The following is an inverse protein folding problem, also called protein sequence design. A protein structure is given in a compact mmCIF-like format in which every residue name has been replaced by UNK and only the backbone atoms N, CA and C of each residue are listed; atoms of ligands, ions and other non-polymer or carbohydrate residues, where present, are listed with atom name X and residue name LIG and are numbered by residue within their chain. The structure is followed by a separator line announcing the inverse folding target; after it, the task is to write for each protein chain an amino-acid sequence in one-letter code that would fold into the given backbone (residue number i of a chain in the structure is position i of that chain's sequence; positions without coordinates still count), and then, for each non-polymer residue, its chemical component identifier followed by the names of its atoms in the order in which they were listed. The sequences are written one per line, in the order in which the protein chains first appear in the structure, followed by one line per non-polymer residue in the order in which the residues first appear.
data_IF_995431094669
#
_entry.id   IF_995431094669
#
_cell.length_a   1.000
_cell.length_b   1.000
_cell.length_c   1.000
_cell.angle_alpha   90.00
_cell.angle_beta   90.00
_cell.angle_gamma   90.00
#
_symmetry.space_group_name_H-M   'P 1'
#
loop_
_entity.id
_entity.type
_entity.pdbx_description
1 polymer ?
#
# COMPACT_ATOMS: atom_id res chain seq x y z
N UNK A 1 -6.82 -39.74 0.01
CA UNK A 1 -7.06 -39.60 1.56
C UNK A 1 -5.51 -38.01 0.91
N UNK A 2 -6.35 -37.33 0.90
CA UNK A 2 -5.12 -36.13 0.80
C UNK A 2 -5.91 -34.58 1.34
N UNK A 3 -7.18 -34.74 2.27
CA UNK A 3 -7.98 -33.26 2.34
C UNK A 3 -7.67 -32.76 3.44
N UNK A 4 -7.24 -33.95 4.54
CA UNK A 4 -7.21 -32.99 6.08
C UNK A 4 -6.29 -32.08 6.74
N UNK A 5 -5.05 -31.86 5.79
CA UNK A 5 -3.56 -31.71 6.06
C UNK A 5 -3.29 -30.15 5.51
N UNK A 6 -4.37 -29.43 4.90
CA UNK A 6 -4.32 -27.94 4.31
C UNK A 6 -5.45 -27.05 4.80
N UNK A 7 -6.14 -27.74 5.27
CA UNK A 7 -7.22 -26.50 6.11
C UNK A 7 -6.82 -26.52 7.35
N UNK A 8 -5.68 -27.20 8.18
CA UNK A 8 -5.12 -27.26 9.45
C UNK A 8 -3.83 -26.43 9.01
N UNK A 9 -3.74 -26.39 7.85
CA UNK A 9 -1.91 -25.14 8.42
C UNK A 9 -2.33 -23.96 8.15
N UNK A 10 -3.62 -23.65 6.67
CA UNK A 10 -3.93 -22.12 6.94
C UNK A 10 -4.88 -21.74 8.35
N UNK A 11 -5.65 -22.49 8.65
CA UNK A 11 -5.84 -22.15 10.45
C UNK A 11 -5.02 -21.73 11.26
N UNK A 12 -3.96 -22.47 11.37
CA UNK A 12 -2.92 -21.95 12.21
C UNK A 12 -2.37 -20.55 11.85
N UNK A 13 -1.89 -20.21 10.57
CA UNK A 13 -1.36 -19.03 10.23
C UNK A 13 -1.93 -17.97 10.61
N UNK A 14 -3.40 -18.02 10.40
CA UNK A 14 -4.31 -17.40 10.82
C UNK A 14 -4.50 -16.96 11.89
N UNK A 15 -4.46 -18.16 13.09
CA UNK A 15 -4.45 -17.98 14.28
C UNK A 15 -3.55 -17.45 15.17
N UNK A 16 -2.28 -17.41 14.46
CA UNK A 16 -0.88 -16.78 14.78
C UNK A 16 -0.82 -15.57 14.50
N UNK A 17 -1.15 -15.14 13.55
CA UNK A 17 -1.10 -13.84 12.77
C UNK A 17 -2.25 -13.21 13.62
N UNK A 18 -3.13 -13.55 14.32
CA UNK A 18 -4.72 -12.71 15.29
C UNK A 18 -3.37 -12.82 16.53
N UNK A 19 -3.48 -13.94 17.26
CA UNK A 19 -2.65 -13.59 18.35
C UNK A 19 -1.03 -12.94 18.47
N UNK A 20 -0.57 -12.83 17.10
CA UNK A 20 0.60 -11.81 17.13
C UNK A 20 0.35 -10.38 17.11
N UNK A 21 -1.37 -10.13 16.07
CA UNK A 21 -2.22 -8.60 16.34
C UNK A 21 -2.54 -8.05 17.63
N UNK A 22 -3.02 -8.97 18.47
CA UNK A 22 -3.50 -8.68 19.48
C UNK A 22 -2.24 -8.68 20.80
N UNK A 23 -1.24 -9.07 20.56
CA UNK A 23 -0.50 -9.05 21.18
C UNK A 23 0.59 -7.57 20.72
N UNK A 24 0.88 -6.84 19.60
CA UNK A 24 1.03 -5.88 18.90
C UNK A 24 0.09 -4.67 19.77
N UNK A 25 -1.31 -5.23 19.71
CA UNK A 25 -2.55 -4.00 20.58
C UNK A 25 -2.03 -4.07 22.06
N UNK A 26 -1.76 -4.89 22.80
CA UNK A 26 -1.52 -4.92 24.28
C UNK A 26 -0.20 -4.02 24.59
N UNK A 27 1.08 -4.13 23.70
CA UNK A 27 2.14 -3.72 23.54
C UNK A 27 2.36 -2.20 23.42
N UNK A 28 0.81 -2.24 22.43
CA UNK A 28 1.49 -0.17 22.00
C UNK A 28 -0.03 0.40 23.02
N UNK A 29 -0.57 0.09 23.94
CA UNK A 29 -1.13 0.40 24.75
C UNK A 29 -0.55 0.32 26.02
N UNK A 30 0.91 0.01 26.06
CA UNK A 30 1.40 0.35 27.41
C UNK A 30 3.39 1.16 27.07
N UNK A 31 3.16 1.22 25.92
CA UNK A 31 4.52 1.99 26.08
C UNK A 31 3.99 3.53 25.07
N UNK A 32 5.16 4.08 25.28
CA UNK A 32 5.82 5.23 24.69
C UNK A 32 5.94 5.23 23.26
N UNK A 33 5.25 6.22 21.96
CA UNK A 33 5.94 5.90 20.67
C UNK A 33 6.72 6.12 19.86
N UNK A 34 7.50 5.62 20.79
CA UNK A 34 9.60 5.48 20.23
C UNK A 34 10.05 3.79 20.03
N UNK A 35 9.00 2.83 19.94
CA UNK A 35 9.53 1.71 19.92
C UNK A 35 8.51 0.87 19.37
N UNK A 36 8.03 1.58 18.03
CA UNK A 36 6.69 0.96 17.27
C UNK A 36 7.02 -0.41 16.43
N UNK A 37 8.80 -0.06 16.25
CA UNK A 37 8.98 -1.21 15.15
C UNK A 37 9.86 -3.00 15.77
N UNK A 38 9.56 -2.94 17.38
CA UNK A 38 9.91 -3.93 18.02
C UNK A 38 8.28 -3.93 18.53
N UNK A 39 7.59 -3.67 18.55
CA UNK A 39 5.89 -3.71 18.88
C UNK A 39 5.38 -4.60 17.67
N UNK A 40 6.06 -4.24 16.30
CA UNK A 40 5.55 -5.44 14.86
C UNK A 40 6.50 -6.14 15.00
N UNK A 41 7.39 -6.38 15.22
CA UNK A 41 8.34 -7.08 15.21
C UNK A 41 7.51 -9.11 15.04
N UNK A 42 6.71 -9.37 16.25
CA UNK A 42 5.91 -10.73 15.57
C UNK A 42 5.75 -10.39 14.25
N UNK A 43 4.62 -9.68 13.59
CA UNK A 43 3.76 -9.61 12.32
C UNK A 43 4.85 -9.50 11.48
N UNK A 44 5.69 -8.93 11.60
CA UNK A 44 6.69 -8.57 10.30
C UNK A 44 7.37 -9.86 10.36
N UNK A 45 7.84 -10.04 10.75
CA UNK A 45 8.74 -12.07 11.14
C UNK A 45 7.94 -12.98 10.58
N UNK A 46 6.60 -13.09 10.91
CA UNK A 46 5.77 -14.11 10.90
C UNK A 46 5.58 -13.82 9.07
N UNK A 47 5.52 -13.02 8.34
CA UNK A 47 5.09 -12.26 7.36
C UNK A 47 6.59 -12.95 6.19
N UNK A 48 7.76 -12.70 7.06
CA UNK A 48 8.70 -12.51 6.24
C UNK A 48 9.18 -13.97 6.18
N UNK A 49 9.03 -15.20 7.60
CA UNK A 49 8.89 -16.22 6.88
C UNK A 49 8.13 -17.11 6.37
N UNK A 50 6.68 -16.34 6.36
CA UNK A 50 5.95 -17.07 5.26
C UNK A 50 6.66 -16.70 3.99
N UNK A 51 7.02 -15.68 3.18
CA UNK A 51 7.59 -15.22 1.94
C UNK A 51 9.11 -16.04 1.53
N UNK A 52 9.58 -16.13 2.73
CA UNK A 52 11.04 -16.87 2.49
C UNK A 52 11.04 -18.64 2.07
N UNK A 53 9.74 -18.89 2.86
CA UNK A 53 8.81 -20.63 2.31
C UNK A 53 8.39 -20.71 1.24
N UNK A 54 8.31 -19.31 0.15
CA UNK A 54 7.65 -19.23 -1.42
C UNK A 54 8.83 -19.33 -2.31
N UNK A 55 9.72 -18.57 -1.62
CA UNK A 55 11.40 -18.94 -2.32
C UNK A 55 12.44 -19.56 -2.83
N UNK A 56 12.40 -20.60 -1.49
CA UNK A 56 13.59 -21.42 -1.62
C UNK A 56 12.95 -22.64 -1.22
N UNK A 57 12.02 -23.00 -1.48
CA UNK A 57 11.92 -24.64 -2.20
C UNK A 57 10.86 -25.21 -2.95
N UNK A 58 11.28 -25.59 -4.13
CA UNK A 58 9.98 -25.52 -5.59
C UNK A 58 8.84 -26.90 -5.20
N UNK A 59 8.77 -27.63 -4.34
CA UNK A 59 7.69 -28.56 -3.45
C UNK A 59 7.10 -27.76 -2.23
N UNK A 60 7.29 -26.71 -1.88
CA UNK A 60 6.25 -25.93 -0.73
C UNK A 60 6.01 -24.69 -1.40
N UNK A 61 6.58 -24.29 -2.62
CA UNK A 61 6.03 -22.79 -3.82
C UNK A 61 4.66 -22.24 -3.17
N UNK A 62 3.69 -23.46 -3.82
CA UNK A 62 2.18 -23.74 -3.58
C UNK A 62 1.69 -23.76 -2.91
N UNK A 63 1.76 -24.51 -1.36
CA UNK A 63 1.71 -24.11 0.16
C UNK A 63 1.91 -22.65 0.52
N UNK A 64 3.14 -22.68 0.14
CA UNK A 64 3.74 -20.96 0.39
C UNK A 64 2.56 -19.96 0.02
N UNK A 65 2.48 -20.19 -1.16
CA UNK A 65 1.34 -18.73 -1.61
C UNK A 65 0.26 -19.29 -0.99
N UNK A 66 -0.21 -20.59 -1.34
CA UNK A 66 -1.76 -20.38 0.19
C UNK A 66 -1.91 -19.74 1.05
N UNK A 67 -0.78 -19.88 2.25
CA UNK A 67 -0.41 -19.81 3.01
C UNK A 67 -0.41 -17.77 3.53
N UNK A 68 0.27 -17.80 2.20
CA UNK A 68 0.71 -16.00 2.34
C UNK A 68 -0.73 -15.34 2.39
N UNK A 69 -1.31 -16.03 0.83
CA UNK A 69 -2.58 -15.21 0.59
C UNK A 69 -3.68 -15.46 2.09
N UNK A 70 -4.15 -16.53 2.68
CA UNK A 70 -4.45 -16.55 4.33
C UNK A 70 -3.82 -15.65 5.13
N UNK A 71 -2.24 -15.43 5.24
CA UNK A 71 -2.07 -14.53 6.28
C UNK A 71 -2.83 -13.17 5.43
N UNK A 72 -2.65 -12.28 4.07
CA UNK A 72 -2.95 -11.49 3.54
C UNK A 72 -4.62 -10.84 4.31
N UNK A 73 -5.26 -12.40 4.07
CA UNK A 73 -6.55 -11.73 4.09
C UNK A 73 -6.75 -11.59 5.55
N UNK A 74 -6.49 -12.26 6.57
CA UNK A 74 -6.31 -11.98 8.18
C UNK A 74 -6.16 -10.97 8.39
N UNK A 75 -4.70 -10.01 7.64
CA UNK A 75 -4.21 -8.65 8.13
C UNK A 75 -5.37 -7.70 7.20
N UNK A 76 -6.04 -7.89 6.35
CA UNK A 76 -6.78 -7.16 5.65
C UNK A 76 -8.17 -7.02 7.12
N UNK A 77 -8.33 -8.16 7.51
CA UNK A 77 -10.19 -8.58 7.78
C UNK A 77 -9.58 -7.84 9.03
N UNK A 78 -8.26 -8.09 9.99
CA UNK A 78 -7.95 -7.36 11.01
C UNK A 78 -8.02 -5.51 10.43
N UNK A 79 -7.26 -5.15 9.79
CA UNK A 79 -7.59 -3.38 9.35
C UNK A 79 -8.49 -3.12 9.16
N UNK A 80 -9.32 -3.81 8.27
CA UNK A 80 -11.13 -3.29 8.01
C UNK A 80 -12.45 -3.51 9.40
N UNK A 81 -11.38 -4.06 10.51
CA UNK A 81 -12.45 -4.46 11.68
C UNK A 81 -12.32 -2.89 11.86
N UNK A 82 -14.06 -2.62 12.57
CA UNK A 82 -14.11 -1.07 13.23
C UNK A 82 -13.44 -1.40 14.65
N UNK A 83 -12.90 -2.56 15.28
CA UNK A 83 -12.73 -2.65 16.45
C UNK A 83 -11.17 -2.38 16.67
N UNK A 84 -10.66 -2.74 15.46
CA UNK A 84 -9.36 -2.30 15.58
C UNK A 84 -8.28 -1.34 15.94
N UNK A 85 -7.58 -1.40 16.70
CA UNK A 85 -6.45 -0.94 17.45
C UNK A 85 -5.69 0.69 16.69
N UNK A 86 -6.20 1.54 16.21
CA UNK A 86 -5.93 2.51 15.30
C UNK A 86 -4.09 2.72 15.12
N UNK A 87 -3.81 2.30 16.93
CA UNK A 87 -2.09 2.62 16.95
C UNK A 87 -1.57 1.45 16.03
N UNK A 88 -2.10 0.01 16.14
CA UNK A 88 -1.43 -0.73 15.25
C UNK A 88 -1.77 -0.68 13.50
N UNK A 89 -3.01 0.04 13.37
CA UNK A 89 -3.21 0.50 12.06
C UNK A 89 -2.41 1.20 11.82
N UNK A 90 -2.11 2.37 12.42
CA UNK A 90 -1.10 3.41 12.17
C UNK A 90 0.16 3.02 11.76
N UNK A 91 0.93 1.85 13.04
CA UNK A 91 2.03 2.05 12.88
C UNK A 91 2.28 0.71 11.83
N UNK A 92 1.01 -0.31 11.13
CA UNK A 92 0.75 -0.89 10.38
C UNK A 92 1.11 -0.43 9.11
N UNK A 93 0.60 0.49 9.29
CA UNK A 93 0.67 1.69 7.55
C UNK A 93 1.95 2.13 7.12
N UNK A 94 3.31 1.48 7.85
CA UNK A 94 4.75 2.06 7.33
C UNK A 94 5.28 0.91 7.46
N UNK A 95 5.01 -0.34 7.27
CA UNK A 95 5.75 -0.86 7.55
C UNK A 95 5.04 -2.13 5.90
N UNK A 96 3.63 -2.29 5.95
CA UNK A 96 2.97 -3.03 5.28
C UNK A 96 2.76 -3.14 3.93
N UNK A 97 2.40 -1.80 3.24
CA UNK A 97 3.19 -1.27 1.86
C UNK A 97 4.32 -1.84 1.23
N UNK A 98 5.18 -1.85 2.24
CA UNK A 98 6.85 -2.38 1.51
C UNK A 98 6.38 -3.54 1.48
N UNK A 99 5.85 -4.73 2.27
CA UNK A 99 5.77 -5.93 2.53
C UNK A 99 5.29 -6.61 0.99
N UNK A 100 3.70 -5.79 0.93
CA UNK A 100 2.51 -6.20 0.23
C UNK A 100 3.14 -6.08 -1.25
N UNK A 101 3.85 -5.08 -1.46
CA UNK A 101 4.25 -5.06 -2.65
C UNK A 101 5.39 -6.15 -2.96
N UNK A 102 5.99 -6.56 -2.23
CA UNK A 102 6.81 -8.19 -2.61
C UNK A 102 5.83 -9.61 -2.76
N UNK A 103 4.93 -9.23 -1.61
CA UNK A 103 4.11 -10.26 -1.99
C UNK A 103 2.93 -10.26 -3.37
N UNK A 104 2.32 -9.36 -3.45
CA UNK A 104 1.54 -9.26 -4.54
C UNK A 104 1.89 -9.62 -6.25
N UNK A 105 2.84 -10.06 -6.50
CA UNK A 105 3.23 -10.58 -7.67
C UNK A 105 3.00 -11.95 -7.61
N UNK A 106 3.37 -12.78 -6.60
CA UNK A 106 3.59 -14.42 -6.17
C UNK A 106 2.23 -15.00 -6.20
N UNK A 107 0.77 -14.04 -6.46
CA UNK A 107 -0.35 -14.64 -7.14
C UNK A 107 -1.40 -13.81 -7.51
N UNK A 108 -2.41 -13.92 -8.12
CA UNK A 108 -3.26 -12.91 -8.79
C UNK A 108 -4.24 -12.52 -7.12
N UNK A 109 -4.54 -13.84 -6.55
CA UNK A 109 -5.25 -13.32 -5.63
C UNK A 109 -4.70 -12.13 -3.93
N UNK A 110 -2.88 -12.58 -4.44
CA UNK A 110 -1.75 -12.19 -3.37
C UNK A 110 -2.11 -10.83 -3.91
N UNK A 111 -1.95 -10.45 -5.29
CA UNK A 111 -2.45 -8.84 -6.01
C UNK A 111 -3.66 -8.35 -5.62
N UNK A 112 -4.78 -8.40 -6.03
CA UNK A 112 -6.22 -8.62 -5.12
C UNK A 112 -6.26 -8.30 -3.70
N UNK A 113 -5.42 -8.75 -2.56
CA UNK A 113 -5.71 -8.41 -1.69
C UNK A 113 -4.80 -7.58 -0.87
N UNK A 114 -3.64 -6.79 -1.61
CA UNK A 114 -2.41 -6.64 -1.61
C UNK A 114 -3.35 -5.01 -2.37
N UNK A 115 -3.90 -5.08 -3.11
CA UNK A 115 -4.73 -3.64 -4.08
C UNK A 115 -5.70 -3.41 -2.27
N UNK A 116 -6.32 -4.25 -2.05
CA UNK A 116 -7.56 -3.65 -0.95
C UNK A 116 -6.94 -3.50 0.52
N UNK A 117 -5.37 -3.38 1.00
CA UNK A 117 -5.01 -3.27 1.97
C UNK A 117 -4.58 -1.97 1.77
N UNK A 118 -3.93 -1.87 0.72
CA UNK A 118 -3.51 -0.30 -0.06
C UNK A 118 -4.90 0.16 0.06
N UNK A 119 -5.67 0.33 -0.57
CA UNK A 119 -6.87 0.77 -0.70
C UNK A 119 -7.31 1.56 1.24
N UNK A 120 -7.72 0.54 1.72
CA UNK A 120 -7.78 1.09 2.92
C UNK A 120 -7.22 1.66 3.56
N UNK A 121 -5.74 1.27 3.78
CA UNK A 121 -4.58 2.56 4.47
C UNK A 121 -4.80 3.68 3.96
N UNK A 122 -4.89 3.64 2.96
CA UNK A 122 -5.37 5.06 2.27
C UNK A 122 -6.76 5.93 2.44
N UNK A 123 -7.52 5.20 2.59
CA UNK A 123 -8.32 5.91 3.02
C UNK A 123 -8.38 6.33 4.54
N UNK A 124 -7.85 5.91 5.50
CA UNK A 124 -7.48 5.83 6.76
C UNK A 124 -6.62 6.21 7.75
N UNK A 125 -5.46 6.19 7.05
CA UNK A 125 -4.27 6.95 7.46
C UNK A 125 -4.04 8.28 7.03
N UNK A 126 -3.14 8.96 7.71
CA UNK A 126 -2.63 10.39 7.07
C UNK A 126 -1.99 10.38 5.52
N UNK A 127 -2.52 11.29 4.60
CA UNK A 127 -2.25 11.24 3.90
C UNK A 127 -0.58 11.59 3.39
N UNK A 128 -0.02 12.30 3.84
CA UNK A 128 0.92 12.97 3.62
C UNK A 128 2.05 11.64 4.58
N UNK A 129 1.91 11.03 5.32
CA UNK A 129 2.40 9.78 5.49
C UNK A 129 2.54 8.89 4.59
N UNK A 130 1.39 8.43 4.16
CA UNK A 130 0.90 7.48 2.95
C UNK A 130 1.38 7.92 1.56
N UNK A 131 1.82 9.28 1.38
CA UNK A 131 2.73 9.28 0.54
C UNK A 131 3.57 9.04 0.30
N UNK A 132 4.78 9.49 1.50
CA UNK A 132 6.09 9.04 1.51
C UNK A 132 5.94 7.56 1.97
N UNK A 133 5.48 6.82 3.07
CA UNK A 133 5.22 5.60 2.63
C UNK A 133 5.40 4.66 1.10
N UNK A 134 4.30 5.31 0.18
CA UNK A 134 3.94 4.27 -0.78
C UNK A 134 5.17 4.99 -1.56
N UNK A 135 5.58 6.10 -1.90
CA UNK A 135 6.66 6.47 -2.52
C UNK A 135 7.99 5.67 -2.47
N UNK A 136 8.47 5.61 -1.01
CA UNK A 136 9.30 4.49 -0.50
C UNK A 136 9.13 2.73 -0.61
N UNK A 137 8.16 2.64 -0.83
CA UNK A 137 7.41 1.19 -1.24
C UNK A 137 7.98 0.99 -2.40
N UNK A 138 7.09 2.23 -3.44
CA UNK A 138 7.95 1.92 -4.95
C UNK A 138 9.26 1.95 -5.84
N UNK A 139 10.26 2.54 -4.65
CA UNK A 139 11.54 3.19 -4.56
C UNK A 139 12.48 1.56 -4.02
N UNK A 140 12.12 1.76 -3.11
CA UNK A 140 12.48 0.13 -2.62
C UNK A 140 13.35 -0.33 -4.02
N UNK A 141 14.72 -1.25 -3.87
CA UNK A 141 15.08 -1.88 -5.15
C UNK A 141 13.91 -3.83 -4.60
N UNK A 142 12.68 -3.10 -5.34
CA UNK A 142 12.25 -4.81 -5.22
C UNK A 142 13.39 -6.11 -6.23
N UNK A 143 13.77 -6.86 -5.64
CA UNK A 143 14.36 -8.01 -6.13
C UNK A 143 14.10 -8.07 -7.61
N UNK A 144 14.54 -7.89 -8.30
CA UNK A 144 13.86 -7.53 -9.79
C UNK A 144 13.28 -8.88 -10.78
N UNK A 145 12.19 -9.59 -10.08
CA UNK A 145 11.42 -10.49 -10.51
C UNK A 145 10.08 -10.70 -10.87
N UNK A 146 9.48 -9.69 -10.33
CA UNK A 146 8.17 -9.78 -10.21
C UNK A 146 7.32 -8.98 -10.68
N UNK A 147 6.36 -9.53 -11.69
CA UNK A 147 5.65 -9.11 -12.99
C UNK A 147 4.97 -7.62 -12.29
N UNK A 148 4.79 -6.54 -13.05
CA UNK A 148 4.12 -5.27 -13.42
C UNK A 148 3.07 -5.10 -12.75
N UNK A 149 2.35 -6.21 -12.48
CA UNK A 149 0.64 -6.33 -12.15
C UNK A 149 0.49 -5.02 -10.87
N UNK A 150 1.51 -5.17 -9.82
CA UNK A 150 1.27 -5.06 -8.42
C UNK A 150 2.03 -3.31 -7.95
N UNK A 151 2.35 -2.79 -9.44
CA UNK A 151 2.25 -0.96 -9.33
C UNK A 151 1.41 0.15 -9.43
N UNK A 152 0.38 -1.02 -10.67
CA UNK A 152 -0.64 -0.16 -10.31
C UNK A 152 -1.63 0.30 -9.33
N UNK A 153 -1.83 -0.79 -8.27
CA UNK A 153 -2.49 -0.50 -6.98
C UNK A 153 -1.91 0.81 -5.99
N UNK A 154 -0.49 0.93 -6.14
CA UNK A 154 0.34 1.76 -5.10
C UNK A 154 0.13 2.76 -6.03
N UNK A 155 0.30 2.93 -7.32
CA UNK A 155 0.21 3.99 -8.30
C UNK A 155 -1.38 5.03 -8.23
N UNK A 156 -2.44 4.46 -8.24
CA UNK A 156 -3.83 4.60 -8.00
C UNK A 156 -4.11 5.01 -6.48
N UNK A 157 -3.36 4.12 -5.28
CA UNK A 157 -3.09 4.84 -3.99
C UNK A 157 -2.70 6.11 -3.78
N UNK A 158 -1.34 6.46 -4.16
CA UNK A 158 -0.98 7.79 -4.48
C UNK A 158 -1.59 8.86 -5.27
N UNK A 159 -2.33 8.36 -5.90
CA UNK A 159 -3.31 8.96 -6.60
C UNK A 159 -4.57 9.89 -5.95
N UNK A 160 -5.01 8.57 -4.88
CA UNK A 160 -5.91 9.30 -4.00
C UNK A 160 -5.33 10.09 -3.36
N UNK A 161 -4.38 9.44 -2.55
CA UNK A 161 -3.23 10.20 -1.23
C UNK A 161 -3.21 11.98 -1.82
N UNK A 162 -2.41 12.24 -3.39
CA UNK A 162 -2.17 13.32 -3.61
C UNK A 162 -4.21 14.30 -3.43
N UNK A 163 -5.08 13.42 -3.88
CA UNK A 163 -6.42 14.80 -3.70
C UNK A 163 -6.72 14.84 -2.02
N UNK A 164 -5.93 14.09 -1.43
CA UNK A 164 -6.37 14.37 -0.13
C UNK A 164 -5.49 14.55 0.98
N UNK A 165 -4.54 15.15 0.12
CA UNK A 165 -3.18 16.07 0.87
C UNK A 165 -4.36 17.55 1.09
N UNK A 166 -3.83 18.44 1.75
CA UNK A 166 -5.05 19.92 2.00
C UNK A 166 -4.08 20.83 2.03
N UNK A 167 -2.31 20.52 1.84
CA UNK A 167 -1.56 21.71 1.77
C UNK A 167 -0.21 21.36 1.06
N UNK A 168 0.67 22.00 0.17
CA UNK A 168 1.84 22.18 -0.56
C UNK A 168 2.08 21.16 -1.32
N UNK A 169 0.56 21.19 -2.23
CA UNK A 169 0.22 20.19 -3.10
C UNK A 169 1.46 19.93 -4.57
N UNK A 170 1.68 21.33 -4.61
CA UNK A 170 2.76 21.38 -5.74
C UNK A 170 4.49 20.53 -5.20
N UNK A 171 4.35 21.29 -3.78
CA UNK A 171 5.70 20.42 -3.42
C UNK A 171 5.53 18.61 -3.49
N UNK A 172 4.13 18.27 -3.05
CA UNK A 172 3.65 16.70 -2.96
C UNK A 172 4.10 15.64 -4.17
N UNK A 173 3.48 16.91 -5.60
CA UNK A 173 3.45 16.75 -6.98
C UNK A 173 4.91 16.27 -7.53
N UNK A 174 6.01 17.34 -6.89
CA UNK A 174 7.47 16.99 -6.96
C UNK A 174 7.99 16.11 -6.82
N UNK A 175 6.92 15.09 -5.59
CA UNK A 175 8.32 13.93 -4.68
C UNK A 175 7.78 13.09 -5.75
N UNK A 176 5.93 12.76 -5.78
CA UNK A 176 5.93 11.66 -6.37
C UNK A 176 5.71 11.55 -7.97
N UNK A 177 5.85 12.39 -9.07
CA UNK A 177 6.01 12.44 -10.02
C UNK A 177 7.45 11.67 -10.62
N UNK A 178 9.00 11.82 -10.11
CA UNK A 178 9.88 11.11 -10.40
C UNK A 178 9.11 9.51 -10.31
N UNK A 179 9.14 9.01 -9.47
CA UNK A 179 9.21 7.52 -8.51
C UNK A 179 8.26 7.29 -9.70
N UNK A 180 6.70 8.05 -10.25
CA UNK A 180 6.11 7.02 -11.12
C UNK A 180 6.55 7.03 -12.30
N UNK A 181 7.42 7.86 -13.00
CA UNK A 181 8.36 7.78 -13.75
C UNK A 181 9.89 6.95 -13.93
N UNK A 182 9.99 6.77 -12.80
CA UNK A 182 10.58 5.57 -12.65
C UNK A 182 10.53 3.91 -12.94
N UNK A 183 9.01 3.91 -12.08
CA UNK A 183 8.35 2.60 -11.64
C UNK A 183 7.64 2.11 -13.41
N UNK A 184 7.38 3.42 -14.31
CA UNK A 184 6.71 3.27 -15.84
C UNK A 184 8.28 2.82 -16.30
N UNK A 185 9.21 3.75 -16.40
CA UNK A 185 10.21 3.23 -17.07
C UNK A 185 10.90 1.45 -16.83
N UNK A 186 10.74 1.37 -15.74
CA UNK A 186 10.93 -0.12 -14.94
C UNK A 186 10.03 -1.26 -15.93
N UNK A 187 8.31 -0.82 -15.81
CA UNK A 187 8.14 -2.04 -16.44
C UNK A 187 7.48 -1.47 -17.60
N UNK A 188 8.19 -0.55 -18.44
CA UNK A 188 7.86 -1.18 -20.09
C UNK A 188 9.47 -1.12 -20.01
N UNK A 189 10.89 -1.59 -19.72
CA UNK A 189 11.63 -1.88 -19.90
C UNK A 189 11.81 -3.59 -19.79
N UNK A 190 11.08 -4.05 -18.87
CA UNK A 190 10.60 -5.67 -18.28
C UNK A 190 9.40 -6.28 -18.86
N UNK A 191 8.81 -5.61 -19.89
CA UNK A 191 7.75 -6.30 -20.51
C UNK A 191 7.54 -6.94 -21.80
N UNK A 192 7.42 -8.35 -21.43
CA UNK A 192 6.94 -9.25 -22.40
C UNK A 192 5.71 -8.80 -23.16
N UNK A 193 5.29 -9.85 -24.42
CA UNK A 193 3.99 -10.07 -24.78
C UNK A 193 3.30 -10.45 -24.05
N UNK A 194 3.25 -11.48 -22.98
CA UNK A 194 2.27 -11.42 -22.03
C UNK A 194 1.60 -10.43 -20.72
N UNK A 195 2.40 -9.19 -20.51
CA UNK A 195 2.46 -8.95 -19.72
C UNK A 195 1.49 -7.21 -19.89
N UNK A 196 0.89 -7.79 -21.08
CA UNK A 196 -0.03 -6.39 -21.72
C UNK A 196 -0.96 -5.68 -20.97
N UNK A 197 -1.92 -6.74 -20.27
CA UNK A 197 -2.80 -6.57 -19.08
C UNK A 197 -2.20 -5.80 -17.81
N UNK A 198 -1.64 -6.17 -17.29
CA UNK A 198 -0.95 -5.74 -16.39
C UNK A 198 -0.51 -4.13 -16.47
N UNK A 199 0.63 -3.77 -17.39
CA UNK A 199 1.26 -2.69 -18.20
C UNK A 199 -0.08 -1.44 -18.48
N UNK A 200 -1.08 -2.16 -19.19
CA UNK A 200 -2.05 -1.14 -19.47
C UNK A 200 -2.89 -0.97 -17.88
N UNK A 201 -2.86 -1.67 -17.32
CA UNK A 201 -3.53 -1.55 -15.60
C UNK A 201 -2.43 -0.44 -14.88
N UNK A 202 -1.53 -0.27 -15.07
CA UNK A 202 -0.47 0.63 -14.69
C UNK A 202 -0.37 1.99 -15.39
N UNK A 203 -0.42 1.80 -16.79
CA UNK A 203 -0.80 2.90 -17.40
C UNK A 203 -2.32 3.68 -16.86
N UNK A 204 -3.50 3.35 -16.53
CA UNK A 204 -4.25 3.44 -16.29
C UNK A 204 -4.57 4.18 -14.82
N UNK A 205 -3.35 4.10 -13.94
CA UNK A 205 -3.44 4.39 -12.80
C UNK A 205 -2.24 5.56 -12.98
N UNK A 206 -1.44 5.60 -13.96
CA UNK A 206 -0.41 6.97 -14.44
C UNK A 206 -1.54 7.84 -15.00
N UNK A 207 -2.47 7.37 -15.50
CA UNK A 207 -3.40 8.89 -16.37
C UNK A 207 -3.95 8.66 -15.33
N UNK A 208 -4.35 8.45 -14.31
CA UNK A 208 -5.46 8.86 -12.86
C UNK A 208 -4.33 9.87 -11.60
N UNK A 209 -2.96 9.55 -11.75
CA UNK A 209 -2.43 10.81 -11.20
C UNK A 209 -2.57 11.77 -11.78
N UNK A 210 -2.23 11.99 -13.37
CA UNK A 210 -2.83 13.23 -14.37
C UNK A 210 -3.70 13.70 -13.79
N UNK A 211 -4.65 13.06 -13.96
CA UNK A 211 -6.44 13.36 -13.43
C UNK A 211 -6.10 14.15 -12.04
N UNK A 212 -5.48 13.76 -11.09
CA UNK A 212 -5.78 14.26 -10.30
C UNK A 212 -4.89 15.49 -9.40
N UNK A 213 -3.44 15.82 -10.45
CA UNK A 213 -2.98 16.48 -10.57
C UNK A 213 -3.64 17.98 -11.31
N UNK A 214 -4.69 17.42 -12.37
CA UNK A 214 -5.49 18.76 -12.83
C UNK A 214 -6.24 18.91 -12.03
N UNK A 215 -7.22 18.00 -11.36
CA UNK A 215 -8.17 18.89 -10.14
C UNK A 215 -7.44 19.19 -9.10
N UNK A 216 -6.62 19.12 -8.49
CA UNK A 216 -5.44 19.68 -8.22
C UNK A 216 -5.16 21.18 -8.34
N UNK A 217 -5.02 21.44 -9.87
CA UNK A 217 -4.91 22.98 -10.58
C UNK A 217 -6.04 23.42 -10.47
N UNK A 218 -7.20 22.99 -10.71
CA UNK A 218 -8.59 23.45 -10.88
C UNK A 218 -8.88 23.89 -9.74
N UNK A 219 -8.74 23.10 -8.32
CA UNK A 219 -8.88 23.95 -6.78
C UNK A 219 -7.70 25.25 -6.62
N UNK A 220 -6.79 24.75 -7.32
CA UNK A 220 -5.84 26.11 -6.68
C UNK A 220 -5.94 27.20 -7.36
N UNK A 221 -6.67 27.14 -8.95
CA UNK A 221 -7.21 28.37 -9.49
C UNK A 221 -8.26 28.90 -8.53
N UNK A 222 -9.29 28.14 -8.23
CA UNK A 222 -10.39 28.25 -7.93
C UNK A 222 -10.41 29.63 -6.32
N UNK A 223 -9.24 29.11 -6.01
CA UNK A 223 -8.98 29.35 -4.55
C UNK A 223 -8.81 31.11 -4.67
N UNK A 224 -7.46 30.77 -5.35
CA UNK A 224 -6.93 31.86 -5.89
C UNK A 224 -7.92 33.25 -6.34
N UNK A 225 -8.11 32.97 -7.40
CA UNK A 225 -9.42 33.99 -8.09
C UNK A 225 -10.69 34.48 -7.25
N UNK A 226 -10.78 33.56 -6.02
CA UNK A 226 -11.97 33.85 -5.24
C UNK A 226 -11.06 34.69 -4.03
N UNK A 227 -10.00 34.72 -3.65
CA UNK A 227 -9.42 35.36 -2.90
C UNK A 227 -8.74 36.88 -3.53
N UNK A 228 -9.12 36.75 -4.96
CA UNK A 228 -8.89 38.11 -5.50
C UNK A 228 -10.12 38.65 -5.19
N UNK A 229 -11.12 38.04 -5.87
CA UNK A 229 -12.32 38.45 -5.35
C UNK A 229 -12.59 39.46 -4.55
N UNK A 230 -12.56 38.61 -3.49
CA UNK A 230 -12.94 38.73 -1.73
C UNK A 230 -12.05 40.30 -1.43
N UNK A 231 -11.10 40.17 -2.31
CA UNK A 231 -9.77 41.34 -1.82
C UNK A 231 -10.37 42.80 -2.61
N UNK A 232 -10.84 42.50 -3.59
CA UNK A 232 -11.42 43.45 -4.57
C UNK A 232 -12.80 43.93 -3.86
N UNK A 233 -13.20 43.33 -3.31
CA UNK A 233 -14.35 43.38 -2.82
C UNK A 233 -14.88 44.43 -1.45
N UNK A 234 -13.69 43.85 -0.32
CA UNK A 234 -13.09 44.34 0.72
C UNK A 234 -12.70 45.54 0.78
N UNK A 235 -11.89 46.05 -0.52
CA UNK A 235 -11.69 47.51 -0.78
C UNK A 235 -11.91 48.32 -1.93
N UNK A 236 -13.46 47.87 -2.15
CA UNK A 236 -14.04 48.99 -3.24
C UNK A 236 -13.30 49.18 -4.48
N UNK A 237 -12.09 48.07 -4.78
CA UNK A 237 -11.55 48.10 -6.04
C UNK A 237 -12.23 47.13 -6.89
N UNK A 238 -13.11 48.31 -7.49
CA UNK A 238 -13.85 47.53 -9.04
C UNK A 238 -13.55 48.63 -10.18
#
# INVERSE_FOLDING_TARGET
MAGDSRSSSGSQISLRLREALEACSSSIETKDVIQSDEALAPVTNLLHSIMESCTNDLDEILPGIEGLEVALDEIYRFLSSPDSNQMVVEALSFELPKLVIKFAPLSVKCGEIAGKIIEHLVSVCNPREMLSVLCEALTSPADASGGSGCYSNFVFGLSTVLLRIQRRHVEQVKVVLPVILKVLNVAFSESDEEDKDSLNDLLSAAISIGSSIQEICQKLVCIFLRTIYYFCSCFDIY
#
